data_IF_694243913172
#
_entry.id   IF_694243913172
#
_cell.length_a   1.000
_cell.length_b   1.000
_cell.length_c   1.000
_cell.angle_alpha   90.00
_cell.angle_beta   90.00
_cell.angle_gamma   90.00
#
_symmetry.space_group_name_H-M   'P 1'
#
loop_
_entity.id
_entity.type
_entity.pdbx_description
1 polymer ?
#
# COMPACT_ATOMS: atom_id res chain seq x y z
N UNK A 1 -10.40 -6.68 -0.82
CA UNK A 1 -10.43 -7.28 -2.71
C UNK A 1 -9.94 -9.12 -3.29
N UNK A 2 -10.41 -9.49 -4.12
CA UNK A 2 -10.01 -10.77 -4.04
C UNK A 2 -8.99 -10.46 -5.02
N UNK A 3 -7.53 -11.83 -4.11
CA UNK A 3 -6.25 -11.33 -4.70
C UNK A 3 -6.07 -12.30 -6.27
N UNK A 4 -7.31 -12.89 -6.48
CA UNK A 4 -7.16 -13.29 -8.21
C UNK A 4 -7.70 -12.02 -9.15
N UNK A 5 -8.39 -11.05 -8.63
CA UNK A 5 -8.98 -10.34 -9.55
C UNK A 5 -7.52 -9.51 -10.22
N UNK A 6 -7.71 -9.14 -11.37
CA UNK A 6 -6.82 -7.67 -12.50
C UNK A 6 -6.54 -6.81 -11.62
N UNK A 7 -7.93 -6.11 -11.39
CA UNK A 7 -7.87 -4.83 -10.11
C UNK A 7 -6.57 -5.18 -9.30
N UNK A 8 -6.90 -5.49 -8.45
CA UNK A 8 -5.69 -6.23 -7.20
C UNK A 8 -4.23 -6.14 -7.76
N UNK A 9 -4.18 -6.70 -9.01
CA UNK A 9 -2.61 -7.36 -9.14
C UNK A 9 -1.94 -5.85 -9.63
N UNK A 10 -3.14 -4.64 -10.89
CA UNK A 10 -2.89 -3.63 -11.32
C UNK A 10 -2.60 -3.11 -10.19
N UNK A 11 -3.52 -2.75 -8.85
CA UNK A 11 -3.26 -1.41 -7.88
C UNK A 11 -2.18 -2.27 -7.39
N UNK A 12 -1.25 -3.18 -7.04
CA UNK A 12 -0.73 -3.26 -6.14
C UNK A 12 0.81 -3.32 -6.93
N UNK A 13 0.71 -3.44 -7.95
CA UNK A 13 1.97 -2.78 -8.91
C UNK A 13 2.31 -1.85 -9.23
N UNK A 14 1.15 -0.73 -9.10
CA UNK A 14 1.31 0.29 -9.57
C UNK A 14 1.62 1.41 -8.42
N UNK A 15 0.94 0.93 -7.02
CA UNK A 15 1.78 1.54 -5.76
C UNK A 15 3.36 1.00 -5.33
N UNK A 16 3.48 -0.13 -5.68
CA UNK A 16 4.37 -0.60 -5.67
C UNK A 16 5.77 -0.11 -6.42
N UNK A 17 5.46 0.36 -7.61
CA UNK A 17 6.32 1.03 -8.74
C UNK A 17 6.36 3.13 -7.73
N UNK A 18 5.11 3.36 -7.38
CA UNK A 18 5.01 4.50 -6.98
C UNK A 18 6.55 4.83 -5.58
N UNK A 19 5.32 3.67 -4.72
CA UNK A 19 6.59 3.71 -3.70
C UNK A 19 8.45 3.75 -3.67
N UNK A 20 8.59 2.43 -5.03
CA UNK A 20 10.14 2.43 -5.18
C UNK A 20 10.47 4.12 -6.06
N UNK A 21 10.16 4.58 -7.03
CA UNK A 21 10.28 5.51 -7.78
C UNK A 21 10.75 6.61 -6.68
N UNK A 22 9.48 7.21 -6.03
CA UNK A 22 9.78 8.32 -5.48
C UNK A 22 10.39 8.08 -4.37
N UNK A 23 10.64 6.98 -3.16
CA UNK A 23 11.37 6.71 -2.00
C UNK A 23 10.24 7.06 -1.04
N UNK A 24 9.34 6.81 -1.40
CA UNK A 24 8.00 7.13 0.11
C UNK A 24 8.15 6.69 1.60
N UNK A 25 8.56 5.66 1.81
CA UNK A 25 8.75 4.04 2.86
C UNK A 25 9.93 3.75 2.71
N UNK A 26 10.68 4.08 3.98
CA UNK A 26 11.93 3.33 4.19
C UNK A 26 11.55 2.30 5.08
N UNK A 27 12.41 1.34 5.64
CA UNK A 27 12.16 0.63 7.06
C UNK A 27 12.11 1.13 8.03
N UNK A 28 11.07 0.65 8.97
CA UNK A 28 11.02 1.74 10.53
C UNK A 28 10.62 3.00 10.99
N UNK A 29 9.82 2.91 9.15
CA UNK A 29 8.81 3.88 9.13
C UNK A 29 7.46 4.53 9.81
N UNK A 30 7.20 5.28 10.57
CA UNK A 30 6.15 5.42 10.87
C UNK A 30 4.72 6.08 10.17
N UNK A 31 3.68 5.60 9.35
CA UNK A 31 3.05 5.86 8.62
C UNK A 31 1.66 6.37 9.00
N UNK A 32 1.55 8.08 8.93
CA UNK A 32 -0.26 8.21 9.41
C UNK A 32 -0.85 8.20 7.94
N UNK A 33 -2.20 7.06 8.47
CA UNK A 33 -3.22 7.30 7.08
C UNK A 33 -4.37 8.39 7.44
N UNK A 34 -4.59 9.34 6.84
CA UNK A 34 -5.84 10.29 6.90
C UNK A 34 -7.14 9.36 6.33
N UNK A 35 -8.35 8.98 6.89
CA UNK A 35 -9.51 8.37 6.49
C UNK A 35 -10.55 9.84 6.42
N UNK A 36 -11.09 9.58 5.61
CA UNK A 36 -12.25 10.42 5.11
C UNK A 36 -13.75 9.82 5.02
N UNK A 37 -13.23 8.39 4.84
CA UNK A 37 -14.31 7.49 5.07
C UNK A 37 -14.92 6.98 3.54
N UNK A 38 -13.63 7.81 2.80
CA UNK A 38 -14.01 7.37 0.74
C UNK A 38 -13.69 6.10 0.61
N UNK A 39 -13.86 5.62 -0.16
CA UNK A 39 -13.18 4.45 -0.83
C UNK A 39 -11.81 4.41 -1.15
N UNK A 40 -10.95 5.46 -1.90
CA UNK A 40 -9.70 5.78 -1.67
C UNK A 40 -8.78 5.97 -0.52
N UNK A 41 -9.26 6.59 0.34
CA UNK A 41 -8.62 6.47 1.79
C UNK A 41 -8.34 5.02 2.29
N UNK A 42 -9.55 4.49 2.21
CA UNK A 42 -9.74 2.86 2.65
C UNK A 42 -9.04 1.87 2.05
N UNK A 43 -8.84 2.04 1.06
CA UNK A 43 -8.31 1.20 -0.20
C UNK A 43 -6.97 1.68 0.22
N UNK A 44 -6.07 2.88 0.18
CA UNK A 44 -4.80 3.03 0.13
C UNK A 44 -4.13 2.38 1.98
N UNK A 45 -5.12 2.60 2.99
CA UNK A 45 -4.53 1.99 3.88
C UNK A 45 -4.80 0.51 4.23
N UNK A 46 -5.46 -0.12 3.14
CA UNK A 46 -5.68 -1.32 2.76
C UNK A 46 -4.55 -1.94 2.26
N UNK A 47 -4.08 -1.55 0.80
CA UNK A 47 -2.72 -1.42 0.59
C UNK A 47 -1.81 -1.82 0.97
N UNK A 48 -1.09 -0.64 2.24
CA UNK A 48 -0.19 -0.35 2.85
C UNK A 48 -0.15 -1.42 3.58
N UNK A 49 -1.27 -1.80 4.15
CA UNK A 49 -1.41 -3.15 5.42
C UNK A 49 -1.15 -4.70 4.48
N UNK A 50 -1.97 -4.59 3.51
CA UNK A 50 -1.76 -6.29 2.61
C UNK A 50 -0.32 -6.14 2.22
N UNK A 51 0.43 -5.31 1.99
CA UNK A 51 1.89 -4.98 1.17
C UNK A 51 3.16 -5.72 2.17
N UNK A 52 3.13 -5.41 3.63
CA UNK A 52 3.71 -5.65 4.70
C UNK A 52 3.77 -7.09 4.57
N UNK A 53 2.93 -7.95 4.05
CA UNK A 53 3.29 -9.63 4.27
C UNK A 53 4.02 -10.08 3.12
N UNK A 54 4.37 -9.33 2.15
CA UNK A 54 5.21 -9.41 0.83
C UNK A 54 6.86 -8.57 0.70
N UNK A 55 6.90 -7.63 1.22
CA UNK A 55 8.03 -7.14 1.05
C UNK A 55 9.46 -7.05 2.32
N UNK A 56 10.51 -6.97 2.24
CA UNK A 56 11.46 -7.12 3.31
C UNK A 56 11.75 -6.00 4.12
N UNK A 57 10.29 -5.22 4.45
CA UNK A 57 10.76 -3.69 4.63
C UNK A 57 9.31 -3.99 6.06
N UNK A 58 10.00 -3.18 7.26
CA UNK A 58 8.96 -3.41 8.35
C UNK A 58 8.69 -1.59 8.70
N UNK A 59 7.82 -1.35 8.40
CA UNK A 59 6.69 0.05 8.53
C UNK A 59 5.17 -0.25 9.39
N UNK A 60 5.03 0.98 10.49
CA UNK A 60 4.13 0.53 11.09
C UNK A 60 2.87 1.68 11.11
#
# INVERSE_FOLDING_TARGET
>A
MSKHSNTYKVINRDVGKALHRYDMISDGDRILVALSGGKDSLSMMWVLSERLTRIPINYK
#
